data_IF_605479866793
#
_entry.id   IF_605479866793
#
_cell.length_a   1.000
_cell.length_b   1.000
_cell.length_c   1.000
_cell.angle_alpha   90.00
_cell.angle_beta   90.00
_cell.angle_gamma   90.00
#
_symmetry.space_group_name_H-M   'P 1'
#
loop_
_entity.id
_entity.type
_entity.pdbx_description
1 polymer ?
#
# COMPACT_ATOMS: atom_id res chain seq x y z
N UNK A 1 -9.80 7.01 19.06
CA UNK A 1 -10.28 5.38 18.49
C UNK A 1 -9.40 4.29 18.75
N UNK A 2 -9.83 3.31 19.71
CA UNK A 2 -9.56 2.10 19.92
C UNK A 2 -9.22 1.46 18.41
N UNK A 3 -8.17 1.33 17.79
CA UNK A 3 -7.64 0.56 16.56
C UNK A 3 -8.55 -1.10 17.00
N UNK A 4 -9.42 -1.64 16.27
CA UNK A 4 -10.02 -2.87 16.46
C UNK A 4 -9.13 -3.83 15.92
N UNK A 5 -8.15 -4.33 16.76
CA UNK A 5 -7.28 -6.06 16.24
C UNK A 5 -8.29 -6.92 15.58
N UNK A 6 -8.06 -7.64 14.66
CA UNK A 6 -8.75 -8.65 14.17
C UNK A 6 -7.72 -10.09 13.79
N UNK A 7 -8.03 -11.17 14.55
CA UNK A 7 -7.32 -11.98 14.64
C UNK A 7 -7.33 -12.92 12.76
N UNK A 8 -5.69 -13.05 12.74
CA UNK A 8 -5.90 -13.96 11.37
C UNK A 8 -5.64 -15.61 11.57
N UNK A 9 -6.70 -16.23 10.96
CA UNK A 9 -6.29 -17.43 11.18
C UNK A 9 -5.93 -18.30 9.86
N UNK A 10 -4.57 -18.81 9.70
CA UNK A 10 -4.12 -19.60 8.34
C UNK A 10 -3.48 -20.72 8.93
N UNK A 11 -4.08 -22.19 8.26
CA UNK A 11 -3.23 -23.38 7.95
C UNK A 11 -2.10 -23.38 7.06
N UNK A 12 -0.72 -23.46 7.61
CA UNK A 12 0.01 -23.93 6.92
C UNK A 12 0.66 -25.46 6.98
N UNK A 13 1.06 -26.26 5.49
CA UNK A 13 1.91 -26.95 5.69
C UNK A 13 3.28 -27.61 6.13
N UNK A 14 3.48 -28.49 6.83
CA UNK A 14 4.76 -28.34 7.81
C UNK A 14 5.60 -27.75 6.96
N UNK A 15 6.38 -28.00 5.76
CA UNK A 15 7.27 -27.76 5.38
C UNK A 15 7.16 -26.17 5.25
N UNK A 16 6.36 -25.14 4.75
CA UNK A 16 6.14 -24.24 4.88
C UNK A 16 6.83 -23.29 6.65
N UNK A 17 5.92 -24.64 7.34
CA UNK A 17 6.27 -23.49 8.59
C UNK A 17 8.01 -24.05 8.97
N UNK A 18 8.12 -25.08 8.56
CA UNK A 18 9.98 -25.63 9.27
C UNK A 18 11.10 -24.29 8.44
N UNK A 19 10.30 -23.87 7.17
CA UNK A 19 11.18 -22.78 6.43
C UNK A 19 10.93 -21.38 6.85
N UNK A 20 9.50 -21.10 7.60
CA UNK A 20 9.76 -20.06 8.27
C UNK A 20 10.16 -19.67 9.72
N UNK A 21 10.14 -21.51 10.28
CA UNK A 21 10.54 -21.09 11.82
C UNK A 21 12.49 -20.81 11.89
N UNK A 22 12.88 -21.31 10.64
CA UNK A 22 13.92 -21.39 10.23
C UNK A 22 15.10 -19.85 9.98
N UNK A 23 13.77 -19.31 9.33
CA UNK A 23 14.04 -17.53 9.00
C UNK A 23 13.73 -17.00 10.47
N UNK A 24 13.26 -17.30 11.24
CA UNK A 24 12.70 -16.63 12.72
C UNK A 24 14.23 -16.72 13.21
N UNK A 25 14.68 -18.36 13.62
CA UNK A 25 15.76 -18.44 14.31
C UNK A 25 16.91 -17.53 13.81
N UNK A 26 17.17 -17.07 12.51
CA UNK A 26 18.38 -16.68 11.89
C UNK A 26 18.06 -14.68 12.10
N UNK A 27 16.65 -14.53 12.33
CA UNK A 27 16.21 -13.03 12.37
C UNK A 27 16.18 -12.86 13.71
N UNK A 28 15.41 -13.15 14.99
CA UNK A 28 15.32 -13.17 15.96
C UNK A 28 14.10 -12.65 16.28
N UNK A 29 13.43 -12.60 15.41
CA UNK A 29 11.80 -12.09 15.72
C UNK A 29 11.25 -12.75 15.44
N UNK A 30 9.18 -12.53 16.34
CA UNK A 30 8.58 -13.57 16.63
C UNK A 30 7.97 -13.94 15.08
N UNK A 31 7.72 -15.25 15.15
CA UNK A 31 7.01 -15.60 14.49
C UNK A 31 5.76 -14.78 13.55
N UNK A 32 4.93 -14.45 14.31
CA UNK A 32 3.49 -13.97 14.02
C UNK A 32 4.03 -12.62 13.29
N UNK A 33 5.14 -11.63 13.66
CA UNK A 33 5.72 -10.58 13.29
C UNK A 33 6.40 -11.16 12.15
N UNK A 34 7.08 -11.60 12.06
CA UNK A 34 8.19 -12.00 10.78
C UNK A 34 6.74 -12.18 9.33
N UNK A 35 5.51 -13.32 9.97
CA UNK A 35 4.80 -13.66 8.89
C UNK A 35 3.98 -12.48 8.65
N UNK A 36 3.43 -11.36 9.55
CA UNK A 36 2.81 -10.27 9.46
C UNK A 36 3.77 -9.07 8.55
N UNK A 37 5.34 -8.74 8.95
CA UNK A 37 5.81 -8.16 7.94
C UNK A 37 5.76 -8.13 6.76
N UNK A 38 6.21 -9.46 6.15
CA UNK A 38 6.00 -10.54 5.09
C UNK A 38 5.04 -10.20 4.34
N UNK A 39 3.78 -10.79 5.23
CA UNK A 39 2.45 -10.36 4.12
C UNK A 39 2.41 -8.93 3.87
N UNK A 40 2.67 -7.72 4.76
CA UNK A 40 2.24 -6.37 4.44
C UNK A 40 3.21 -6.23 3.42
N UNK A 41 4.74 -6.35 3.04
CA UNK A 41 5.85 -6.12 2.36
C UNK A 41 5.26 -6.37 0.80
N UNK A 42 4.67 -7.86 0.87
CA UNK A 42 4.03 -8.28 -0.15
C UNK A 42 2.83 -7.35 -0.84
N UNK A 43 2.25 -7.42 -0.02
CA UNK A 43 0.82 -6.66 -0.41
C UNK A 43 1.04 -4.77 -0.80
N UNK A 44 2.44 -4.93 0.09
CA UNK A 44 2.63 -3.52 -0.89
C UNK A 44 2.71 -3.48 -2.09
N UNK A 45 4.01 -4.49 -2.42
CA UNK A 45 4.50 -4.83 -3.55
C UNK A 45 3.64 -5.08 -4.74
N UNK A 46 2.48 -5.68 -4.59
CA UNK A 46 1.09 -6.14 -5.06
C UNK A 46 0.11 -4.54 -5.57
N UNK A 47 0.11 -3.97 -4.90
CA UNK A 47 -0.63 -2.66 -4.61
C UNK A 47 0.23 -1.40 -5.25
N UNK A 48 1.30 -1.78 -5.31
CA UNK A 48 2.26 -1.08 -6.06
C UNK A 48 2.79 -0.93 -7.58
N UNK A 49 2.58 -2.52 -7.94
CA UNK A 49 2.49 -2.89 -9.38
C UNK A 49 1.22 -2.81 -9.89
N UNK A 50 -0.14 -2.39 -9.13
CA UNK A 50 -1.42 -2.24 -9.67
C UNK A 50 -1.55 -1.08 -11.04
N UNK A 51 -2.14 -1.52 -12.02
CA UNK A 51 -2.30 -0.61 -12.58
C UNK A 51 -3.64 -0.13 -13.09
N UNK A 52 -4.64 -1.58 -12.93
CA UNK A 52 -5.71 -1.47 -13.09
C UNK A 52 -6.63 -1.18 -11.62
N UNK A 53 -7.59 -0.02 -12.26
CA UNK A 53 -8.29 0.33 -10.81
C UNK A 53 -9.59 0.25 -11.44
N UNK A 54 -10.94 -0.71 -11.13
CA UNK A 54 -11.87 -1.36 -11.20
C UNK A 54 -12.55 0.02 -10.29
N UNK A 55 -13.74 1.25 -10.85
CA UNK A 55 -14.46 1.66 -10.05
C UNK A 55 -16.13 1.31 -10.39
N UNK A 56 -16.84 1.69 -9.72
CA UNK A 56 -17.94 1.51 -9.71
C UNK A 56 -19.05 2.82 -10.13
N UNK A 57 -20.10 2.47 -10.56
CA UNK A 57 -20.62 3.68 -11.16
C UNK A 57 -20.37 4.94 -10.68
N UNK A 58 -20.77 4.99 -9.28
CA UNK A 58 -20.87 6.02 -8.34
C UNK A 58 -19.10 6.77 -8.02
N UNK A 59 -18.21 5.71 -8.23
CA UNK A 59 -17.07 6.08 -8.04
C UNK A 59 -16.34 7.02 -8.92
N UNK A 60 -17.09 6.34 -10.58
CA UNK A 60 -16.65 6.87 -11.59
C UNK A 60 -17.09 7.89 -11.85
N UNK A 61 -18.52 8.43 -11.55
CA UNK A 61 -18.82 9.50 -11.67
C UNK A 61 -18.03 10.43 -10.45
N UNK A 62 -18.31 10.57 -9.52
CA UNK A 62 -17.45 11.43 -8.65
C UNK A 62 -15.62 11.80 -9.18
N UNK A 63 -15.43 10.61 -9.29
CA UNK A 63 -13.79 10.76 -10.30
C UNK A 63 -13.88 12.13 -11.16
N UNK A 64 -14.79 11.97 -12.33
CA UNK A 64 -15.14 12.66 -13.35
C UNK A 64 -15.42 14.09 -12.80
N UNK A 65 -16.13 14.31 -11.95
CA UNK A 65 -16.23 15.45 -11.38
C UNK A 65 -15.27 16.04 -10.57
N UNK A 66 -14.23 15.22 -10.36
CA UNK A 66 -13.28 16.14 -9.38
C UNK A 66 -12.41 16.53 -10.63
N UNK A 67 -12.00 15.84 -12.09
CA UNK A 67 -11.35 15.82 -12.80
C UNK A 67 -11.62 17.22 -13.82
N UNK A 68 -13.21 17.35 -13.65
CA UNK A 68 -13.74 18.51 -14.16
C UNK A 68 -13.66 19.76 -13.30
N UNK A 69 -13.47 19.96 -11.94
CA UNK A 69 -13.41 20.30 -11.34
C UNK A 69 -12.50 21.79 -11.26
N UNK A 70 -12.58 23.07 -11.69
CA UNK A 70 -11.29 24.02 -11.93
C UNK A 70 -10.71 24.18 -10.74
N UNK A 71 -9.00 23.98 -11.04
CA UNK A 71 -8.04 24.07 -9.66
C UNK A 71 -8.62 25.04 -9.32
N UNK A 72 -9.05 24.80 -8.19
CA UNK A 72 -8.74 26.47 -6.75
C UNK A 72 -7.44 26.72 -6.79
N UNK A 73 -7.52 27.79 -6.29
CA UNK A 73 -6.47 28.51 -6.20
C UNK A 73 -5.03 28.32 -4.78
N UNK A 74 -4.74 27.33 -5.23
CA UNK A 74 -4.21 26.19 -4.23
C UNK A 74 -2.56 26.58 -4.67
N UNK A 75 -1.82 27.26 -3.29
CA UNK A 75 -1.00 28.13 -3.77
C UNK A 75 0.39 26.70 -3.70
N UNK A 76 -0.13 25.81 -3.10
CA UNK A 76 1.11 24.62 -3.49
C UNK A 76 1.11 24.16 -4.94
N UNK A 77 0.38 24.06 -5.67
CA UNK A 77 0.01 23.55 -6.78
C UNK A 77 0.69 24.52 -7.66
N UNK A 78 0.66 26.20 -7.58
CA UNK A 78 1.27 26.86 -8.37
C UNK A 78 2.56 26.68 -7.85
N UNK A 79 2.99 26.72 -6.65
CA UNK A 79 4.78 26.43 -6.68
C UNK A 79 5.02 25.47 -6.99
N UNK A 80 4.23 24.43 -7.21
CA UNK A 80 4.84 23.27 -7.85
C UNK A 80 5.06 23.29 -9.37
N UNK A 81 4.14 23.60 -9.80
CA UNK A 81 4.15 24.63 -11.55
C UNK A 81 5.15 25.36 -12.13
N UNK A 82 5.28 26.29 -10.87
CA UNK A 82 6.44 27.34 -11.27
C UNK A 82 7.58 26.78 -10.43
N UNK A 83 8.14 25.39 -10.11
CA UNK A 83 9.57 24.61 -9.47
C UNK A 83 10.36 23.98 -11.28
N UNK A 84 11.23 24.85 -11.73
CA UNK A 84 11.92 24.27 -12.52
C UNK A 84 12.28 22.53 -12.49
N UNK A 85 11.93 21.75 -13.66
CA UNK A 85 12.08 20.07 -13.69
C UNK A 85 13.49 19.66 -13.00
N UNK A 86 13.93 19.05 -12.47
CA UNK A 86 15.31 18.55 -12.05
C UNK A 86 16.22 17.60 -12.81
N UNK A 87 15.12 17.98 -14.26
CA UNK A 87 16.82 17.60 -15.51
C UNK A 87 16.77 18.91 -16.51
N UNK A 88 16.04 19.90 -16.14
CA UNK A 88 16.78 20.86 -16.62
C UNK A 88 17.50 21.64 -16.62
N UNK A 89 19.09 21.16 -15.25
CA UNK A 89 19.37 21.69 -15.31
C UNK A 89 21.02 21.05 -15.60
#
# INVERSE_FOLDING_TARGET
MALASKVINFRAPADKQALIDRAVEVTGVSRTEFILDAACEKAREVLADQTQFSLDPQQLRRFNALLDAPLENNAAIRKLLSTPAPWER
#
